data_IF_144395828389
#
_entry.id   IF_144395828389
#
_cell.length_a   1.000
_cell.length_b   1.000
_cell.length_c   1.000
_cell.angle_alpha   90.00
_cell.angle_beta   90.00
_cell.angle_gamma   90.00
#
_symmetry.space_group_name_H-M   'P 1'
#
loop_
_entity.id
_entity.type
_entity.pdbx_description
1 polymer ?
#
# COMPACT_ATOMS: atom_id res chain seq x y z
N UNK A 1 -7.25 1.04 42.08
CA UNK A 1 -7.33 -0.24 41.37
C UNK A 1 -6.80 -0.48 40.04
N UNK A 2 -6.03 -1.17 40.11
CA UNK A 2 -5.01 -1.13 38.98
C UNK A 2 -5.17 -2.19 38.55
N UNK A 3 -4.71 -2.45 37.09
CA UNK A 3 -5.26 -3.88 36.00
C UNK A 3 -3.45 -4.35 36.12
N UNK A 4 -4.17 -5.93 36.27
CA UNK A 4 -2.77 -6.57 35.65
C UNK A 4 -2.73 -7.56 34.51
N UNK A 5 -2.09 -7.53 33.75
CA UNK A 5 -1.65 -8.69 32.86
C UNK A 5 -1.54 -9.72 33.68
N UNK A 6 -2.00 -10.86 33.16
CA UNK A 6 -2.14 -11.89 33.58
C UNK A 6 -1.90 -13.07 31.96
N UNK A 7 -0.61 -14.11 32.69
CA UNK A 7 -0.68 -15.36 31.95
C UNK A 7 -0.34 -16.23 32.90
N UNK A 8 -1.61 -17.49 33.07
CA UNK A 8 -1.92 -18.54 33.76
C UNK A 8 -2.56 -19.72 33.39
N UNK A 9 -1.73 -20.63 33.58
CA UNK A 9 -2.14 -21.99 33.52
C UNK A 9 -3.38 -22.61 34.20
N UNK A 10 -4.54 -22.89 32.99
CA UNK A 10 -5.86 -23.44 33.72
C UNK A 10 -5.62 -25.12 33.71
N UNK A 11 -6.44 -25.52 34.64
CA UNK A 11 -6.87 -26.69 35.13
C UNK A 11 -6.44 -27.99 34.25
N UNK A 12 -6.71 -27.41 32.73
CA UNK A 12 -6.42 -28.50 31.61
C UNK A 12 -5.06 -28.42 30.90
N UNK A 13 -4.40 -27.78 31.43
CA UNK A 13 -3.32 -27.54 31.40
C UNK A 13 -2.87 -26.20 30.12
N UNK A 14 -4.12 -25.67 29.38
CA UNK A 14 -3.82 -24.57 28.72
C UNK A 14 -3.44 -23.12 29.13
N UNK A 15 -2.45 -22.82 28.38
CA UNK A 15 -2.15 -21.32 28.79
C UNK A 15 -3.66 -20.23 28.60
N UNK A 16 -3.84 -19.56 29.53
CA UNK A 16 -4.87 -18.67 29.17
C UNK A 16 -4.21 -17.15 29.41
N UNK A 17 -4.70 -15.95 29.02
CA UNK A 17 -3.79 -14.70 29.26
C UNK A 17 -5.34 -13.87 29.44
N UNK A 18 -4.95 -12.61 30.13
CA UNK A 18 -6.18 -12.44 30.56
C UNK A 18 -5.72 -11.15 31.06
N UNK A 19 -7.03 -10.25 31.33
CA UNK A 19 -6.45 -9.01 32.73
C UNK A 19 -7.55 -8.67 34.02
N UNK A 20 -7.17 -8.64 34.98
CA UNK A 20 -7.71 -8.53 36.09
C UNK A 20 -7.56 -7.62 37.28
N UNK A 21 -8.67 -6.83 37.49
CA UNK A 21 -8.64 -5.53 38.44
C UNK A 21 -8.01 -5.69 40.00
N UNK A 22 -7.06 -5.32 40.61
CA UNK A 22 -6.58 -5.08 41.49
C UNK A 22 -6.21 -4.44 41.91
N UNK A 23 -6.03 -4.29 43.63
CA UNK A 23 -4.98 -3.12 44.29
C UNK A 23 -3.74 -3.45 44.67
N UNK A 24 -3.49 -4.84 44.07
CA UNK A 24 -1.83 -5.38 44.51
C UNK A 24 -1.35 -6.24 44.20
N UNK A 25 -0.35 -6.62 43.27
CA UNK A 25 -0.05 -7.90 42.64
C UNK A 25 -0.42 -9.04 43.63
N UNK A 26 -0.25 -8.81 44.70
CA UNK A 26 -0.83 -10.59 45.74
C UNK A 26 -2.23 -10.60 45.48
N UNK A 27 -2.93 -9.48 45.62
CA UNK A 27 -4.51 -9.79 45.16
C UNK A 27 -4.84 -10.16 43.99
N UNK A 28 -4.08 -9.85 43.04
CA UNK A 28 -4.50 -10.22 41.86
C UNK A 28 -3.92 -11.87 41.63
N UNK A 29 -3.24 -12.21 42.21
CA UNK A 29 -2.68 -13.43 42.15
C UNK A 29 -3.56 -14.44 43.31
N UNK A 30 -4.16 -14.05 43.92
CA UNK A 30 -5.64 -14.25 44.78
C UNK A 30 -6.60 -15.06 44.06
N UNK A 31 -7.04 -13.62 43.36
CA UNK A 31 -8.49 -13.41 42.67
C UNK A 31 -8.05 -14.63 41.43
N UNK A 32 -7.21 -14.67 41.03
CA UNK A 32 -6.57 -15.94 39.48
C UNK A 32 -6.54 -17.34 40.73
N UNK A 33 -6.19 -17.65 41.88
CA UNK A 33 -5.94 -18.97 42.31
C UNK A 33 -7.47 -19.17 42.80
N UNK A 34 -8.19 -18.32 43.05
CA UNK A 34 -10.00 -18.66 43.75
C UNK A 34 -10.48 -19.08 41.84
N UNK A 35 -10.13 -18.38 40.72
CA UNK A 35 -10.51 -18.84 39.77
C UNK A 35 -10.45 -20.02 38.82
N UNK A 36 -9.28 -21.15 40.00
CA UNK A 36 -8.79 -21.71 39.04
C UNK A 36 -7.34 -22.34 38.66
N UNK A 37 -7.16 -21.15 37.90
CA UNK A 37 -5.65 -20.55 37.18
C UNK A 37 -4.29 -20.10 38.60
N UNK A 38 -3.57 -20.83 37.77
CA UNK A 38 -1.89 -20.90 38.43
C UNK A 38 -1.33 -19.82 37.64
N UNK A 39 -1.24 -18.61 38.11
CA UNK A 39 -0.82 -17.38 37.65
C UNK A 39 1.34 -17.75 37.34
N UNK A 40 1.37 -17.86 35.84
CA UNK A 40 2.98 -18.00 35.80
C UNK A 40 3.37 -16.39 35.87
N UNK A 41 2.78 -15.35 35.56
CA UNK A 41 3.07 -14.09 35.12
C UNK A 41 2.25 -12.66 35.50
N UNK A 42 2.49 -11.94 36.18
CA UNK A 42 1.40 -10.83 36.58
C UNK A 42 2.45 -10.17 36.31
N UNK A 43 1.93 -8.72 35.55
CA UNK A 43 2.88 -7.28 34.86
C UNK A 43 1.55 -6.11 35.45
N UNK A 44 2.19 -5.30 36.31
CA UNK A 44 1.50 -4.10 36.47
C UNK A 44 1.43 -3.47 34.76
N UNK A 45 -0.16 -3.26 34.36
CA UNK A 45 -0.15 -2.70 32.73
C UNK A 45 0.31 -0.98 32.81
N UNK A 46 1.17 -1.10 32.64
CA UNK A 46 1.76 0.66 32.26
C UNK A 46 0.95 0.98 31.29
N UNK A 47 0.68 2.77 30.83
CA UNK A 47 -0.02 3.22 30.17
C UNK A 47 0.44 2.82 28.69
N UNK A 48 1.30 2.63 29.19
CA UNK A 48 2.93 2.43 27.08
C UNK A 48 1.73 0.94 26.73
N UNK A 49 1.41 -0.05 27.82
CA UNK A 49 1.31 -1.46 27.50
C UNK A 49 0.05 -1.86 26.90
N UNK A 50 -0.97 -0.64 26.78
CA UNK A 50 -2.22 -0.74 26.21
C UNK A 50 -1.83 -0.94 24.66
N UNK A 51 -2.13 -2.07 23.95
CA UNK A 51 -2.24 -2.36 22.66
C UNK A 51 -2.98 -1.56 22.47
N UNK A 52 -2.91 0.08 21.76
CA UNK A 52 -4.01 0.76 21.43
C UNK A 52 -4.64 0.22 20.06
N UNK A 53 -4.93 -0.54 19.87
CA UNK A 53 -6.10 -1.27 19.03
C UNK A 53 -6.85 0.38 18.83
N UNK A 54 -5.85 1.12 17.69
CA UNK A 54 -6.63 1.89 16.82
C UNK A 54 -7.51 1.54 15.99
N UNK A 55 -8.80 1.43 16.16
CA UNK A 55 -9.70 0.32 15.14
C UNK A 55 -9.27 0.75 13.67
N UNK A 56 -8.98 2.55 13.52
CA UNK A 56 -8.81 2.99 12.01
C UNK A 56 -6.73 2.56 11.48
N UNK A 57 -6.03 2.24 12.60
CA UNK A 57 -5.33 1.99 12.16
C UNK A 57 -5.05 -0.07 11.74
N UNK A 58 -5.88 -0.83 12.02
CA UNK A 58 -5.81 -2.16 11.96
C UNK A 58 -6.72 -2.78 10.35
N UNK A 59 -7.34 -2.42 9.46
CA UNK A 59 -7.48 -2.77 8.28
C UNK A 59 -6.11 -3.01 7.20
N UNK A 60 -5.18 -3.81 7.68
CA UNK A 60 -4.26 -3.84 7.18
C UNK A 60 -4.83 -4.82 5.71
N UNK A 61 -4.86 -4.29 4.74
CA UNK A 61 -4.86 -5.29 3.18
C UNK A 61 -3.94 -5.70 3.19
N UNK A 62 -4.65 -7.31 2.63
CA UNK A 62 -3.60 -8.71 2.13
C UNK A 62 -2.94 -8.09 0.78
N UNK A 63 -1.41 -8.81 1.24
CA UNK A 63 -0.65 -7.99 -0.04
C UNK A 63 -1.11 -9.09 -1.69
N UNK A 64 -0.88 -8.95 -2.27
CA UNK A 64 -1.62 -9.48 -3.63
C UNK A 64 -0.67 -10.99 -3.64
N UNK A 65 1.01 -10.79 -2.88
CA UNK A 65 1.18 -12.22 -3.08
C UNK A 65 0.95 -13.23 -2.16
N UNK A 66 0.18 -13.09 -0.68
CA UNK A 66 -0.49 -13.45 -0.31
C UNK A 66 -1.28 -14.19 -0.55
N UNK A 67 -2.22 -13.24 -1.34
CA UNK A 67 -3.47 -13.72 -2.13
C UNK A 67 -3.31 -14.35 -2.92
N UNK A 68 -2.19 -14.73 -3.51
CA UNK A 68 -1.65 -15.27 -4.89
C UNK A 68 -1.21 -17.13 -4.84
N UNK A 69 -0.45 -16.88 -3.59
CA UNK A 69 0.00 -17.98 -2.61
C UNK A 69 -1.43 -18.86 -2.22
N UNK A 70 -2.19 -17.62 -1.16
CA UNK A 70 -3.60 -18.24 -0.77
C UNK A 70 -4.36 -19.55 -1.93
N UNK A 71 -4.47 -18.68 -3.13
CA UNK A 71 -5.38 -19.35 -4.24
C UNK A 71 -4.56 -20.04 -5.25
N UNK A 72 -3.04 -20.37 -5.41
CA UNK A 72 -2.85 -21.12 -5.72
C UNK A 72 -2.81 -23.02 -5.00
N UNK A 73 -1.77 -23.13 -3.34
CA UNK A 73 -2.72 -23.37 -2.66
C UNK A 73 -4.05 -24.54 -2.78
N UNK A 74 -5.47 -23.50 -2.40
CA UNK A 74 -6.40 -23.71 -2.61
C UNK A 74 -6.95 -24.47 -3.59
N UNK A 75 -6.07 -24.05 -4.72
CA UNK A 75 -6.77 -24.66 -6.38
C UNK A 75 -5.92 -26.02 -5.84
N UNK A 76 -4.35 -26.22 -5.74
CA UNK A 76 -3.62 -27.48 -5.78
C UNK A 76 -4.38 -28.50 -4.91
N UNK A 77 -4.94 -28.28 -3.73
CA UNK A 77 -5.79 -28.66 -2.70
C UNK A 77 -7.04 -29.51 -3.14
N UNK A 78 -7.90 -28.64 -3.62
CA UNK A 78 -8.98 -29.12 -4.50
C UNK A 78 -9.17 -29.99 -5.69
N UNK A 79 -7.83 -29.79 -6.08
CA UNK A 79 -7.46 -30.56 -7.48
C UNK A 79 -7.05 -31.87 -6.80
N UNK A 80 -6.44 -32.04 -6.14
CA UNK A 80 -6.03 -33.60 -4.95
C UNK A 80 -7.77 -33.54 -4.79
N UNK A 81 -8.80 -33.43 -4.84
CA UNK A 81 -9.81 -34.12 -4.57
C UNK A 81 -10.44 -33.83 -3.16
N UNK A 82 -9.76 -32.83 -2.32
CA UNK A 82 -10.03 -32.61 -0.66
C UNK A 82 -11.09 -31.66 -0.98
N UNK A 83 -12.17 -31.76 0.32
CA UNK A 83 -13.46 -30.84 0.09
C UNK A 83 -13.14 -29.50 0.38
N UNK A 84 -13.87 -28.58 -0.25
CA UNK A 84 -13.63 -26.97 0.51
C UNK A 84 -13.42 -26.84 1.75
N UNK A 85 -14.10 -27.31 2.96
CA UNK A 85 -14.09 -27.36 4.22
C UNK A 85 -12.57 -27.47 4.38
N UNK A 86 -12.28 -28.60 4.36
CA UNK A 86 -11.20 -29.19 4.90
C UNK A 86 -9.97 -28.77 4.06
N UNK A 87 -10.16 -27.96 2.87
CA UNK A 87 -8.69 -27.44 2.57
C UNK A 87 -8.59 -25.72 3.11
N UNK A 88 -10.15 -24.96 3.38
CA UNK A 88 -9.86 -23.80 4.32
C UNK A 88 -9.26 -23.88 5.67
N UNK A 89 -9.10 -25.35 5.89
CA UNK A 89 -8.31 -25.47 7.82
C UNK A 89 -7.06 -25.33 7.52
N UNK A 90 -6.85 -26.27 6.27
CA UNK A 90 -5.30 -26.68 6.33
C UNK A 90 -4.73 -24.88 5.80
N UNK A 91 -5.17 -24.61 5.10
CA UNK A 91 -4.85 -23.75 4.85
C UNK A 91 -4.99 -22.08 5.48
N UNK A 92 -5.89 -22.40 6.67
CA UNK A 92 -6.08 -21.24 7.86
C UNK A 92 -4.56 -21.39 8.79
N UNK A 93 -4.32 -22.91 8.85
CA UNK A 93 -3.29 -23.64 9.68
C UNK A 93 -1.89 -23.18 9.36
N UNK A 94 -1.58 -22.78 7.69
CA UNK A 94 -0.42 -22.48 6.85
C UNK A 94 -0.48 -21.04 6.85
N UNK A 95 -1.22 -20.17 7.14
CA UNK A 95 -1.26 -18.42 6.89
C UNK A 95 -1.16 -18.10 8.04
N UNK A 96 0.89 -17.24 7.47
CA UNK A 96 1.54 -16.48 8.52
C UNK A 96 0.10 -15.03 8.73
N UNK A 97 -0.38 -14.73 7.90
CA UNK A 97 -0.96 -13.45 7.88
C UNK A 97 -2.38 -13.50 8.32
N UNK A 98 -2.02 -12.69 9.91
CA UNK A 98 -3.27 -12.62 10.24
C UNK A 98 -4.54 -12.57 10.65
N UNK A 99 -4.59 -11.55 9.64
CA UNK A 99 -5.81 -11.04 8.91
C UNK A 99 -6.82 -12.00 7.65
N UNK A 100 -5.80 -12.70 7.03
CA UNK A 100 -6.20 -13.67 6.03
C UNK A 100 -6.70 -14.84 6.88
N UNK A 101 -6.02 -15.19 7.93
CA UNK A 101 -6.10 -16.11 8.59
C UNK A 101 -7.33 -16.43 9.04
N UNK A 102 -7.44 -15.42 9.36
CA UNK A 102 -8.96 -15.11 10.40
C UNK A 102 -9.90 -15.05 9.15
N UNK A 103 -9.54 -14.29 8.41
CA UNK A 103 -11.33 -13.91 6.87
C UNK A 103 -11.17 -15.74 6.53
N UNK A 104 -10.26 -16.63 6.10
CA UNK A 104 -9.69 -18.15 5.95
C UNK A 104 -11.16 -19.26 6.98
N UNK A 105 -10.88 -19.07 8.40
CA UNK A 105 -11.40 -19.36 9.55
C UNK A 105 -12.79 -18.80 9.06
N UNK A 106 -13.21 -17.54 9.37
CA UNK A 106 -14.33 -16.78 9.00
C UNK A 106 -15.37 -17.34 7.81
N UNK A 107 -14.25 -17.80 7.12
CA UNK A 107 -15.40 -18.46 5.58
C UNK A 107 -15.23 -19.86 5.73
N UNK A 108 -14.63 -20.81 5.97
CA UNK A 108 -14.64 -21.84 6.88
C UNK A 108 -16.17 -22.49 7.31
N UNK A 109 -16.08 -21.25 8.32
CA UNK A 109 -17.35 -21.44 9.34
C UNK A 109 -18.41 -20.94 8.81
N UNK A 110 -18.61 -20.67 7.48
CA UNK A 110 -20.29 -20.13 6.52
C UNK A 110 -20.67 -21.84 5.94
N UNK A 111 -19.15 -21.96 5.34
CA UNK A 111 -19.40 -23.20 4.18
C UNK A 111 -19.78 -24.27 5.12
N UNK A 112 -19.04 -24.74 6.60
CA UNK A 112 -19.63 -25.63 7.40
C UNK A 112 -21.23 -25.59 7.66
N UNK A 113 -21.78 -24.37 8.19
CA UNK A 113 -23.37 -23.94 8.08
C UNK A 113 -23.81 -23.75 6.66
N UNK A 114 -23.48 -23.98 5.97
CA UNK A 114 -23.71 -24.63 4.59
C UNK A 114 -24.47 -23.65 4.09
N UNK A 115 -23.64 -22.00 3.80
CA UNK A 115 -23.38 -21.42 2.77
C UNK A 115 -22.66 -21.77 1.66
N UNK A 116 -22.83 -20.68 0.84
CA UNK A 116 -21.67 -20.61 -0.63
C UNK A 116 -20.15 -20.36 -0.23
N UNK A 117 -19.29 -20.57 -0.65
CA UNK A 117 -18.28 -19.79 -0.38
C UNK A 117 -17.75 -18.83 -0.18
N UNK A 118 -18.58 -18.80 -1.67
CA UNK A 118 -18.31 -16.54 -2.16
C UNK A 118 -18.72 -15.79 -1.20
N UNK A 119 -20.54 -16.31 -0.92
CA UNK A 119 -21.13 -15.53 -0.18
C UNK A 119 -20.58 -15.47 1.60
N UNK A 120 -19.62 -16.38 2.29
CA UNK A 120 -19.14 -17.04 3.27
C UNK A 120 -18.01 -15.89 3.11
N UNK A 121 -16.60 -15.66 2.10
CA UNK A 121 -16.09 -14.59 1.66
C UNK A 121 -16.58 -13.36 1.92
N UNK A 122 -17.87 -12.98 1.46
CA UNK A 122 -17.97 -11.52 1.15
C UNK A 122 -18.61 -11.24 2.84
N UNK A 123 -18.49 -11.89 3.49
CA UNK A 123 -19.03 -11.51 4.88
C UNK A 123 -17.87 -11.07 5.78
N UNK A 124 -16.61 -11.51 5.26
CA UNK A 124 -15.41 -10.68 6.44
C UNK A 124 -15.27 -9.14 5.42
N UNK A 125 -14.55 -8.61 6.50
CA UNK A 125 -14.93 -7.29 6.27
C UNK A 125 -13.67 -6.53 5.06
N UNK A 126 -13.59 -7.03 3.92
CA UNK A 126 -13.08 -6.40 2.87
C UNK A 126 -11.18 -6.89 2.77
N UNK A 127 -11.11 -8.34 3.42
CA UNK A 127 -9.76 -8.87 3.61
C UNK A 127 -9.74 -9.81 1.80
N UNK A 128 -11.15 -10.47 1.81
CA UNK A 128 -11.01 -11.07 0.22
C UNK A 128 -11.95 -9.64 -0.80
N UNK A 129 -10.56 -9.29 -2.01
CA UNK A 129 -10.70 -8.55 -2.71
C UNK A 129 -12.20 -9.36 -3.71
N UNK A 130 -12.91 -8.08 -4.21
CA UNK A 130 -14.50 -8.05 -4.98
C UNK A 130 -14.25 -9.57 -5.88
N UNK A 131 -13.04 -9.16 -7.24
CA UNK A 131 -12.84 -9.98 -8.19
C UNK A 131 -12.64 -11.40 -7.47
N UNK A 132 -11.59 -11.64 -6.21
CA UNK A 132 -11.68 -13.18 -5.76
C UNK A 132 -13.22 -13.76 -5.85
N UNK A 133 -13.56 -13.15 -4.89
CA UNK A 133 -15.56 -13.41 -4.63
C UNK A 133 -16.08 -13.60 -5.65
N UNK A 134 -15.98 -12.69 -6.52
CA UNK A 134 -17.01 -12.94 -8.07
C UNK A 134 -16.31 -13.60 -9.23
N UNK A 135 -15.02 -13.96 -9.05
CA UNK A 135 -14.61 -15.66 -9.36
C UNK A 135 -15.03 -16.43 -8.66
N UNK A 136 -14.76 -16.51 -7.43
CA UNK A 136 -15.21 -18.11 -6.59
C UNK A 136 -16.59 -18.33 -7.17
N UNK A 137 -17.70 -17.50 -6.75
CA UNK A 137 -18.91 -17.16 -7.43
C UNK A 137 -19.17 -17.96 -8.38
N UNK A 138 -18.24 -17.28 -10.02
CA UNK A 138 -18.78 -18.03 -11.15
C UNK A 138 -17.92 -19.20 -11.15
N UNK A 139 -17.08 -19.94 -10.55
CA UNK A 139 -16.67 -20.97 -10.08
C UNK A 139 -17.67 -21.82 -9.54
N UNK A 140 -17.91 -21.73 -8.37
CA UNK A 140 -19.18 -22.38 -7.70
C UNK A 140 -20.53 -22.87 -8.95
N UNK A 141 -20.46 -21.88 -9.17
CA UNK A 141 -21.90 -21.57 -10.17
C UNK A 141 -21.77 -22.83 -11.55
N UNK A 142 -20.32 -22.94 -12.48
CA UNK A 142 -19.92 -23.95 -12.97
C UNK A 142 -19.02 -24.92 -12.53
N UNK A 143 -19.03 -25.27 -11.56
CA UNK A 143 -18.13 -26.45 -11.11
C UNK A 143 -17.01 -26.51 -11.20
N UNK A 144 -16.34 -25.47 -11.42
CA UNK A 144 -14.73 -24.90 -11.82
C UNK A 144 -14.24 -24.34 -10.92
N UNK A 145 -14.11 -24.13 -9.85
CA UNK A 145 -13.49 -23.55 -8.50
C UNK A 145 -11.93 -23.79 -8.43
N UNK A 146 -11.77 -24.56 -8.89
CA UNK A 146 -10.17 -24.82 -9.24
C UNK A 146 -9.60 -24.09 -10.46
N UNK A 147 -10.35 -24.00 -11.31
CA UNK A 147 -9.61 -23.01 -12.86
C UNK A 147 -10.01 -21.49 -11.97
N UNK A 148 -11.06 -21.56 -11.33
CA UNK A 148 -11.53 -20.29 -11.26
C UNK A 148 -10.28 -19.65 -9.63
N UNK A 149 -10.36 -20.39 -8.89
CA UNK A 149 -8.87 -20.50 -8.02
C UNK A 149 -7.32 -20.12 -8.99
N UNK A 150 -6.82 -20.86 -9.79
CA UNK A 150 -5.78 -21.22 -10.57
C UNK A 150 -5.65 -19.68 -11.53
N UNK A 151 -6.77 -19.63 -12.10
CA UNK A 151 -6.61 -18.03 -12.33
C UNK A 151 -6.23 -16.40 -11.54
N UNK A 152 -7.19 -16.76 -10.96
CA UNK A 152 -7.16 -15.74 -9.64
C UNK A 152 -5.83 -15.25 -8.88
N UNK A 153 -4.80 -16.98 -8.76
CA UNK A 153 -3.20 -17.11 -8.32
C UNK A 153 -2.57 -16.44 -9.91
N UNK A 154 -2.67 -16.58 -10.41
CA UNK A 154 -1.54 -15.78 -11.82
C UNK A 154 -2.31 -14.38 -11.74
N UNK A 155 -3.69 -13.92 -11.82
CA UNK A 155 -3.60 -12.69 -11.54
C UNK A 155 -3.29 -11.75 -10.40
N UNK A 156 -2.44 -12.27 -9.20
CA UNK A 156 -2.82 -11.68 -8.24
C UNK A 156 -1.10 -11.88 -8.18
N UNK A 157 -0.03 -12.67 -8.80
CA UNK A 157 1.15 -13.19 -8.98
C UNK A 157 1.13 -11.84 -10.14
N UNK A 158 0.89 -11.67 -11.08
CA UNK A 158 1.03 -10.52 -12.07
C UNK A 158 0.87 -9.32 -11.56
N UNK A 159 -0.21 -9.14 -10.67
CA UNK A 159 -0.26 -7.81 -10.06
C UNK A 159 0.88 -7.72 -8.70
N UNK A 160 0.65 -8.80 -8.20
CA UNK A 160 2.19 -8.36 -7.19
C UNK A 160 3.69 -8.55 -7.85
N UNK A 161 4.67 -8.73 -9.10
CA UNK A 161 5.06 -8.50 -9.67
C UNK A 161 5.08 -7.04 -10.15
N UNK A 162 3.94 -6.71 -10.90
CA UNK A 162 4.32 -5.43 -10.85
C UNK A 162 4.40 -4.33 -10.01
N UNK A 163 3.55 -4.62 -8.96
CA UNK A 163 3.83 -4.07 -7.55
C UNK A 163 4.82 -3.75 -6.91
N UNK A 164 5.51 -5.04 -7.53
CA UNK A 164 7.08 -5.37 -6.80
C UNK A 164 7.96 -4.26 -7.30
N UNK A 165 8.20 -4.66 -8.73
CA UNK A 165 8.78 -3.79 -9.76
C UNK A 165 9.07 -2.47 -9.38
N UNK A 166 7.55 -1.87 -9.15
CA UNK A 166 7.98 -0.25 -8.97
C UNK A 166 8.35 -0.03 -7.22
N UNK A 167 8.24 -0.81 -6.36
CA UNK A 167 8.38 -0.77 -5.18
C UNK A 167 10.02 -0.72 -5.20
N UNK A 168 10.50 -1.53 -5.43
CA UNK A 168 11.87 -1.98 -5.68
C UNK A 168 12.57 -0.89 -6.06
N UNK A 169 12.11 -0.23 -7.32
CA UNK A 169 12.76 0.51 -8.17
C UNK A 169 13.04 1.86 -7.20
N UNK A 170 11.61 2.28 -6.64
CA UNK A 170 12.03 3.66 -5.29
C UNK A 170 12.68 3.16 -3.94
N UNK A 171 13.09 2.07 -3.85
CA UNK A 171 13.82 1.79 -2.63
C UNK A 171 15.27 3.12 -2.32
N UNK A 172 15.94 2.94 -3.88
CA UNK A 172 17.14 3.32 -3.56
C UNK A 172 17.11 5.30 -3.50
N UNK A 173 16.06 5.75 -4.12
CA UNK A 173 16.33 7.08 -4.11
C UNK A 173 15.29 7.27 -2.47
N UNK A 174 14.49 6.58 -2.21
CA UNK A 174 14.57 7.23 -0.97
C UNK A 174 15.49 6.47 0.19
N UNK A 175 16.33 6.11 0.36
CA UNK A 175 17.05 5.42 0.99
C UNK A 175 18.29 6.79 0.90
N UNK A 176 18.36 7.60 -0.41
CA UNK A 176 19.37 8.46 -0.98
C UNK A 176 18.93 9.99 -0.09
N UNK A 177 17.56 9.97 -0.50
CA UNK A 177 17.11 10.87 0.73
C UNK A 177 16.59 11.55 1.80
N UNK A 178 17.13 9.80 2.43
CA UNK A 178 16.99 9.89 4.30
C UNK A 178 18.51 10.50 4.17
N UNK A 179 19.02 9.67 4.00
CA UNK A 179 20.72 9.76 3.69
C UNK A 179 21.39 11.93 3.65
N UNK A 180 20.68 12.09 2.59
CA UNK A 180 20.61 13.63 2.35
C UNK A 180 20.09 14.21 3.60
N UNK A 181 19.04 13.80 3.73
CA UNK A 181 18.08 14.80 5.08
C UNK A 181 19.02 14.74 6.26
N UNK A 182 19.58 13.55 6.70
CA UNK A 182 20.54 13.06 7.87
C UNK A 182 21.84 13.76 7.95
N UNK A 183 22.28 14.30 6.83
CA UNK A 183 23.62 15.13 6.27
C UNK A 183 23.26 16.06 6.74
N UNK A 184 22.31 16.96 5.94
CA UNK A 184 21.78 18.60 6.43
C UNK A 184 21.19 18.62 7.63
N UNK A 185 20.30 17.37 9.11
CA UNK A 185 20.38 17.60 9.89
C UNK A 185 21.72 17.45 10.46
N UNK A 186 22.92 16.56 10.59
CA UNK A 186 23.55 17.00 11.69
C UNK A 186 24.57 18.22 10.80
N UNK A 187 24.51 18.74 9.72
CA UNK A 187 25.38 20.11 9.70
C UNK A 187 24.58 20.86 9.88
N UNK A 188 23.26 21.12 10.06
CA UNK A 188 22.66 22.22 10.95
C UNK A 188 23.15 22.44 12.34
N UNK A 189 22.84 21.27 12.87
CA UNK A 189 22.79 21.16 14.45
C UNK A 189 24.21 20.79 15.21
N UNK A 190 25.04 20.51 14.27
CA UNK A 190 26.47 20.35 14.78
C UNK A 190 27.47 21.53 14.34
N UNK A 191 27.53 21.45 13.08
CA UNK A 191 28.58 21.81 12.28
C UNK A 191 28.46 23.37 12.13
N UNK A 192 27.47 24.12 11.85
CA UNK A 192 27.17 25.29 11.20
C UNK A 192 27.16 26.18 12.80
N UNK A 193 26.10 25.85 14.29
CA UNK A 193 26.69 26.64 14.92
C UNK A 193 28.25 26.85 16.09
N UNK A 194 29.32 25.43 15.73
CA UNK A 194 30.24 25.36 16.31
C UNK A 194 31.44 26.51 15.66
N UNK A 195 30.96 26.80 14.17
CA UNK A 195 31.21 27.76 13.44
C UNK A 195 31.27 29.22 13.36
N UNK A 196 29.88 29.35 14.35
CA UNK A 196 29.33 30.29 14.81
C UNK A 196 29.66 31.11 15.99
N UNK A 197 29.25 30.13 16.82
CA UNK A 197 30.59 30.84 18.25
C UNK A 197 31.79 31.18 18.16
N UNK A 198 32.49 30.64 16.95
CA UNK A 198 34.07 31.31 16.72
C UNK A 198 33.57 32.49 16.11
N UNK A 199 33.01 33.41 15.16
CA UNK A 199 32.43 34.31 14.74
C UNK A 199 31.63 35.17 15.85
N UNK A 200 31.13 34.92 16.56
CA UNK A 200 30.21 35.85 17.28
C UNK A 200 31.52 36.44 18.73
N UNK A 201 32.63 35.83 18.65
CA UNK A 201 34.00 36.30 19.55
C UNK A 201 34.26 36.99 18.99
N UNK A 202 34.23 37.06 17.66
CA UNK A 202 35.10 38.60 17.08
C UNK A 202 33.96 39.92 16.59
N UNK A 203 33.08 39.99 17.13
CA UNK A 203 32.00 41.57 17.17
C UNK A 203 31.88 41.54 15.53
N UNK A 204 32.04 40.67 14.77
CA UNK A 204 31.78 41.49 13.00
C UNK A 204 30.19 40.65 12.42
N UNK A 205 29.60 41.11 11.64
CA UNK A 205 28.33 41.19 11.34
C UNK A 205 28.52 40.05 10.39
N UNK A 206 27.79 39.60 10.55
CA UNK A 206 27.16 37.81 9.63
C UNK A 206 26.82 38.03 8.18
N UNK A 207 27.10 37.88 6.92
CA UNK A 207 26.83 37.47 5.66
C UNK A 207 25.01 37.07 5.78
N UNK A 208 23.85 37.10 4.50
CA UNK A 208 22.88 36.91 4.74
C UNK A 208 22.85 35.65 4.79
N UNK A 209 23.95 34.42 3.56
CA UNK A 209 23.84 33.44 3.48
C UNK A 209 23.79 32.76 5.57
N UNK A 210 24.82 32.71 5.59
CA UNK A 210 25.27 32.40 7.16
C UNK A 210 23.61 32.73 7.94
N UNK A 211 23.51 33.98 8.32
CA UNK A 211 22.26 34.60 9.03
C UNK A 211 21.16 33.67 8.42
N UNK A 212 20.33 33.48 6.99
CA UNK A 212 19.14 32.37 6.97
C UNK A 212 20.04 30.71 6.94
N UNK A 213 20.64 30.71 7.21
CA UNK A 213 20.91 29.00 7.46
C UNK A 213 21.06 29.01 8.48
N UNK A 214 21.45 30.01 9.53
CA UNK A 214 21.38 29.79 11.07
C UNK A 214 20.18 29.87 11.49
N UNK A 215 19.56 30.52 10.76
CA UNK A 215 18.12 30.89 11.58
C UNK A 215 16.71 29.64 11.11
N UNK A 216 17.27 28.85 9.81
CA UNK A 216 16.95 27.15 9.58
C UNK A 216 18.07 26.60 10.88
N UNK A 217 18.98 25.91 11.67
CA UNK A 217 19.29 25.36 12.44
C UNK A 217 18.42 25.93 13.74
N UNK A 218 18.29 26.70 13.65
CA UNK A 218 17.88 27.22 15.35
C UNK A 218 16.46 26.82 15.00
N UNK A 219 15.70 27.16 14.08
CA UNK A 219 14.37 26.45 13.88
C UNK A 219 14.50 24.79 13.75
N UNK A 220 15.29 23.99 13.25
CA UNK A 220 15.51 22.88 13.50
C UNK A 220 16.13 22.27 15.32
N UNK A 221 16.86 23.08 15.54
CA UNK A 221 17.18 22.53 17.15
C UNK A 221 15.83 22.97 18.11
N UNK A 222 15.40 24.39 18.00
CA UNK A 222 14.32 24.19 18.75
C UNK A 222 13.17 24.46 18.79
N UNK A 223 12.30 24.14 17.02
CA UNK A 223 11.02 23.75 16.77
C UNK A 223 11.10 22.33 16.04
N UNK A 224 12.01 21.02 16.30
CA UNK A 224 11.66 20.17 15.61
C UNK A 224 10.47 19.66 16.18
N UNK A 225 10.23 19.21 16.88
CA UNK A 225 8.70 18.93 17.66
C UNK A 225 7.38 19.69 16.54
N UNK A 226 7.40 20.72 16.38
CA UNK A 226 6.46 21.59 15.59
C UNK A 226 6.64 21.23 13.63
N UNK A 227 7.72 21.24 13.94
CA UNK A 227 8.26 20.46 12.38
C UNK A 227 7.31 19.37 11.89
N UNK A 228 7.59 18.44 13.12
CA UNK A 228 6.91 17.12 13.20
C UNK A 228 5.41 16.83 12.94
N UNK A 229 4.96 17.91 14.21
CA UNK A 229 3.65 18.06 14.11
C UNK A 229 2.98 18.48 12.62
N UNK A 230 3.85 19.77 11.98
CA UNK A 230 3.52 20.44 10.66
C UNK A 230 3.62 19.51 9.79
N UNK A 231 4.38 18.51 9.32
CA UNK A 231 4.60 17.28 8.44
C UNK A 231 3.23 16.44 8.68
N UNK A 232 3.11 15.94 9.86
CA UNK A 232 1.90 14.83 10.00
C UNK A 232 0.81 15.61 10.25
N UNK A 233 0.50 17.23 10.33
CA UNK A 233 -0.54 17.53 10.02
C UNK A 233 -1.20 17.74 8.41
N UNK A 234 0.24 18.02 7.79
CA UNK A 234 -0.08 18.04 6.52
C UNK A 234 -0.22 16.74 5.80
N UNK A 235 0.09 15.82 6.14
CA UNK A 235 0.03 14.25 5.74
C UNK A 235 -1.73 13.72 6.19
N UNK A 236 -1.66 13.89 7.55
CA UNK A 236 -3.30 13.71 7.74
C UNK A 236 -4.30 14.49 6.93
N UNK A 237 -3.89 15.43 6.80
CA UNK A 237 -5.42 16.66 5.89
C UNK A 237 -5.15 16.21 4.11
N UNK A 238 -3.56 15.58 4.14
CA UNK A 238 -3.98 15.11 2.73
C UNK A 238 -4.54 13.75 2.73
N UNK A 239 -4.59 13.16 3.28
CA UNK A 239 -5.34 11.68 3.55
C UNK A 239 -6.68 11.94 3.93
N UNK A 240 -6.85 13.06 4.73
CA UNK A 240 -8.69 13.40 4.46
C UNK A 240 -8.67 14.30 3.33
N UNK A 241 -8.18 14.79 2.88
CA UNK A 241 -8.75 15.36 1.31
C UNK A 241 -8.76 14.32 0.28
N UNK A 242 -7.76 13.31 0.14
CA UNK A 242 -8.21 11.89 -1.02
C UNK A 242 -8.95 11.26 -0.28
N UNK A 243 -10.04 11.59 0.72
CA UNK A 243 -10.61 10.40 1.56
C UNK A 243 -12.09 11.10 0.49
N UNK A 244 -11.94 12.50 0.61
CA UNK A 244 -13.25 13.00 -0.66
C UNK A 244 -13.51 12.90 -1.92
N UNK A 245 -14.41 12.61 -2.69
CA UNK A 245 -14.49 12.48 -3.89
C UNK A 245 -14.01 13.45 -4.78
N UNK A 246 -14.12 14.75 -4.43
CA UNK A 246 -13.97 16.05 -5.25
C UNK A 246 -12.11 16.09 -4.80
N UNK A 247 -11.40 15.82 -4.02
CA UNK A 247 -10.06 15.33 -3.56
C UNK A 247 -9.35 14.75 -4.64
N UNK A 248 -10.31 13.38 -3.96
CA UNK A 248 -9.60 12.23 -4.71
C UNK A 248 -9.65 12.49 -6.82
N UNK A 249 -10.72 12.69 -7.33
CA UNK A 249 -10.60 13.40 -8.50
C UNK A 249 -9.39 14.59 -8.96
N UNK A 250 -9.54 15.42 -7.98
CA UNK A 250 -8.69 16.47 -8.37
C UNK A 250 -6.80 15.97 -8.43
N UNK A 251 -6.81 14.85 -7.28
CA UNK A 251 -5.59 14.31 -7.26
C UNK A 251 -4.59 13.24 -7.91
N UNK A 252 -5.85 12.67 -8.59
CA UNK A 252 -5.51 11.62 -9.58
C UNK A 252 -5.25 11.81 -10.75
N UNK A 253 -6.43 13.08 -11.05
CA UNK A 253 -5.98 14.44 -12.21
C UNK A 253 -4.85 14.58 -12.94
N UNK A 254 -4.20 15.35 -11.18
CA UNK A 254 -2.70 15.81 -11.54
C UNK A 254 -1.80 14.77 -11.37
N UNK A 255 -1.78 13.92 -10.77
CA UNK A 255 -1.16 12.70 -11.15
C UNK A 255 -1.00 12.23 -12.47
N UNK A 256 -1.54 12.16 -13.34
CA UNK A 256 -1.66 11.74 -14.97
C UNK A 256 -0.97 12.79 -15.75
N UNK A 257 -1.04 14.27 -15.19
CA UNK A 257 -0.27 15.43 -15.68
C UNK A 257 1.38 15.79 -15.53
N UNK A 258 1.31 14.96 -14.74
CA UNK A 258 2.75 14.88 -13.82
C UNK A 258 4.09 13.96 -14.95
N UNK A 259 4.80 14.88 -15.86
CA UNK A 259 5.96 14.21 -16.58
C UNK A 259 6.42 12.71 -15.90
N UNK A 260 6.42 11.52 -16.80
CA UNK A 260 6.99 10.44 -16.19
C UNK A 260 6.24 9.31 -15.60
N UNK A 261 5.92 10.39 -13.96
CA UNK A 261 4.69 9.71 -13.56
C UNK A 261 3.48 9.38 -14.13
N UNK A 262 2.46 10.00 -14.87
CA UNK A 262 1.11 10.27 -15.54
C UNK A 262 1.57 8.86 -16.87
N UNK A 263 2.57 9.21 -17.46
CA UNK A 263 2.81 7.93 -18.17
C UNK A 263 2.77 6.48 -17.35
N UNK A 264 3.71 6.37 -16.73
CA UNK A 264 3.33 5.41 -15.47
C UNK A 264 2.80 4.60 -15.11
N UNK A 265 1.32 5.97 -14.78
CA UNK A 265 -0.05 5.22 -13.99
C UNK A 265 -0.35 5.23 -15.33
N UNK A 266 -0.76 5.44 -16.30
CA UNK A 266 -1.47 4.97 -17.35
C UNK A 266 -0.87 3.84 -17.73
N UNK A 267 -0.10 3.42 -17.94
CA UNK A 267 0.70 1.80 -18.45
C UNK A 267 0.54 1.09 -17.56
N UNK A 268 0.41 1.52 -16.17
CA UNK A 268 -0.15 0.52 -15.10
C UNK A 268 -1.56 0.47 -14.78
N UNK A 269 -2.47 1.16 -15.39
CA UNK A 269 -4.13 1.32 -15.52
C UNK A 269 -4.20 0.50 -16.69
N UNK A 270 -3.68 0.81 -17.64
CA UNK A 270 -3.80 -0.01 -19.04
C UNK A 270 -3.58 -2.05 -18.59
N UNK A 271 -2.46 -1.87 -17.98
CA UNK A 271 -2.27 -3.07 -18.07
C UNK A 271 -3.05 -3.79 -16.52
N UNK A 272 -3.47 -2.94 -15.71
CA UNK A 272 -4.54 -3.92 -14.65
C UNK A 272 -5.58 -4.06 -15.62
N UNK A 273 -6.55 -2.82 -16.48
CA UNK A 273 -7.45 -3.04 -16.90
C UNK A 273 -7.47 -4.46 -18.49
N UNK A 274 -7.11 -4.15 -18.73
CA UNK A 274 -6.14 -5.63 -19.82
C UNK A 274 -6.59 -7.01 -19.20
N UNK A 275 -5.32 -7.00 -17.99
CA UNK A 275 -5.29 -8.53 -17.26
C UNK A 275 -6.55 -8.76 -16.45
N UNK A 276 -7.23 -7.43 -15.86
CA UNK A 276 -8.38 -8.28 -15.17
C UNK A 276 -9.35 -8.59 -15.84
N UNK A 277 -9.96 -8.03 -17.35
CA UNK A 277 -10.69 -7.94 -17.83
C UNK A 277 -10.96 -9.04 -18.91
N UNK A 278 -9.26 -9.67 -19.19
CA UNK A 278 -9.43 -10.83 -19.94
C UNK A 278 -9.29 -11.98 -19.39
N UNK A 279 -9.05 -11.68 -18.10
CA UNK A 279 -9.51 -13.23 -16.91
C UNK A 279 -10.66 -13.45 -16.51
N UNK A 280 -11.49 -12.71 -16.54
CA UNK A 280 -12.60 -12.65 -16.32
C UNK A 280 -13.42 -13.21 -17.39
N UNK A 281 -13.31 -12.48 -18.55
CA UNK A 281 -13.81 -13.03 -19.80
C UNK A 281 -13.18 -14.74 -20.12
N UNK A 282 -12.04 -14.87 -19.68
CA UNK A 282 -11.50 -15.92 -19.91
C UNK A 282 -12.14 -17.19 -19.00
N UNK A 283 -13.03 -16.68 -17.97
CA UNK A 283 -14.04 -17.72 -16.84
C UNK A 283 -15.15 -17.31 -17.35
N UNK A 284 -15.11 -16.79 -18.31
CA UNK A 284 -16.76 -16.83 -18.64
C UNK A 284 -17.89 -16.00 -18.48
N UNK A 285 -17.59 -14.89 -17.87
CA UNK A 285 -18.34 -14.01 -17.43
C UNK A 285 -18.62 -12.83 -18.19
N UNK A 286 -20.21 -12.68 -18.32
CA UNK A 286 -20.44 -11.55 -19.26
C UNK A 286 -19.67 -10.63 -19.48
N UNK A 287 -19.45 -9.38 -20.54
CA UNK A 287 -18.54 -8.21 -20.70
C UNK A 287 -19.27 -7.39 -19.90
N UNK A 288 -20.32 -6.94 -19.55
CA UNK A 288 -21.09 -5.71 -18.63
C UNK A 288 -20.38 -6.08 -17.31
N UNK A 289 -20.60 -7.68 -16.92
CA UNK A 289 -19.90 -7.59 -15.51
C UNK A 289 -19.11 -7.61 -15.51
N UNK A 290 -17.98 -8.32 -15.87
CA UNK A 290 -16.54 -8.09 -16.33
C UNK A 290 -16.06 -6.61 -16.16
N UNK A 291 -16.51 -5.39 -17.08
CA UNK A 291 -16.16 -4.52 -17.36
C UNK A 291 -16.49 -3.81 -15.88
N UNK A 292 -17.95 -3.90 -14.81
CA UNK A 292 -17.81 -3.59 -13.65
C UNK A 292 -17.17 -3.62 -12.53
N UNK A 293 -16.41 -5.04 -12.69
CA UNK A 293 -15.68 -5.61 -11.42
C UNK A 293 -14.05 -4.91 -12.11
N UNK A 294 -14.10 -4.93 -13.22
CA UNK A 294 -12.54 -4.58 -13.73
C UNK A 294 -12.70 -2.90 -13.44
N UNK A 295 -13.64 -2.32 -13.62
CA UNK A 295 -13.66 -0.77 -13.17
C UNK A 295 -13.42 -0.94 -11.12
N UNK A 296 -14.01 -1.38 -10.26
CA UNK A 296 -13.92 -1.67 -9.28
C UNK A 296 -12.25 -1.66 -9.21
N UNK A 297 -11.21 -2.45 -9.68
CA UNK A 297 -10.06 -2.30 -9.31
C UNK A 297 -9.00 -1.43 -10.04
N UNK A 298 -9.69 -0.81 -10.61
CA UNK A 298 -8.61 0.77 -11.07
C UNK A 298 -8.20 1.38 -9.64
N UNK A 299 -6.78 1.71 -9.33
CA UNK A 299 -6.52 2.23 -8.26
C UNK A 299 -6.47 4.01 -8.89
N UNK A 300 -6.70 4.64 -10.02
CA UNK A 300 -7.18 5.70 -10.46
C UNK A 300 -8.86 6.35 -10.42
N UNK A 301 -8.89 7.09 -10.18
CA UNK A 301 -10.82 7.00 -10.07
C UNK A 301 -10.98 7.48 -11.77
N UNK A 302 -10.14 8.50 -12.20
CA UNK A 302 -10.47 9.10 -13.82
C UNK A 302 -10.61 7.54 -15.12
N UNK A 303 -9.79 6.51 -14.23
CA UNK A 303 -9.82 5.05 -15.29
C UNK A 303 -11.37 4.49 -14.73
N UNK A 304 -11.52 4.38 -13.71
CA UNK A 304 -12.95 3.73 -13.16
C UNK A 304 -13.87 4.41 -13.89
N UNK A 305 -14.14 5.88 -13.69
CA UNK A 305 -15.42 6.55 -14.53
C UNK A 305 -15.41 6.00 -15.76
N UNK A 306 -14.08 6.47 -16.59
CA UNK A 306 -14.27 5.82 -17.72
C UNK A 306 -14.75 4.76 -18.43
N UNK A 307 -14.21 3.47 -17.40
CA UNK A 307 -14.86 1.90 -17.50
C UNK A 307 -16.90 1.69 -17.28
N UNK A 308 -16.77 2.57 -16.12
CA UNK A 308 -18.54 2.79 -15.98
C UNK A 308 -19.18 3.63 -17.02
N UNK A 309 -18.55 4.36 -17.66
CA UNK A 309 -19.36 5.09 -18.87
C UNK A 309 -19.13 4.34 -19.91
N UNK A 310 -18.03 3.62 -20.23
CA UNK A 310 -18.15 2.41 -21.22
C UNK A 310 -18.80 1.50 -21.01
N UNK A 311 -19.40 0.73 -19.36
CA UNK A 311 -20.20 -0.40 -19.09
C UNK A 311 -21.61 0.27 -19.68
N UNK A 312 -21.79 1.74 -19.71
CA UNK A 312 -23.28 1.85 -19.78
C UNK A 312 -23.30 2.10 -21.01
N UNK A 313 -22.46 2.09 -22.06
CA UNK A 313 -22.63 1.94 -23.85
C UNK A 313 -22.49 0.90 -23.99
N UNK A 314 -21.68 -0.21 -23.87
CA UNK A 314 -21.83 -1.42 -24.06
C UNK A 314 -23.12 -2.12 -23.58
N UNK A 315 -23.97 -1.90 -22.61
CA UNK A 315 -25.37 -1.80 -21.97
C UNK A 315 -26.22 -1.63 -23.11
N UNK A 316 -26.09 -0.70 -24.23
CA UNK A 316 -26.46 -0.33 -24.88
C UNK A 316 -26.61 -0.56 -26.20
N UNK A 317 -25.40 -1.84 -26.43
CA UNK A 317 -24.99 -2.53 -27.48
C UNK A 317 -23.76 -2.12 -28.25
N UNK A 318 -23.07 -0.64 -27.77
CA UNK A 318 -22.58 0.06 -28.51
C UNK A 318 -21.29 -0.49 -28.53
N UNK A 319 -19.85 -0.72 -29.27
CA UNK A 319 -19.03 -1.66 -28.98
C UNK A 319 -17.74 -1.00 -28.03
N UNK A 320 -16.87 -1.70 -27.01
CA UNK A 320 -16.42 -1.52 -25.91
C UNK A 320 -15.22 -0.17 -26.39
N UNK A 321 -14.34 -0.87 -27.71
CA UNK A 321 -13.32 0.42 -28.43
C UNK A 321 -13.81 1.69 -28.40
N UNK A 322 -14.98 1.94 -29.07
CA UNK A 322 -15.16 3.00 -29.14
C UNK A 322 -15.95 3.85 -27.82
N UNK A 323 -16.48 2.71 -27.07
CA UNK A 323 -16.27 3.51 -25.75
C UNK A 323 -15.09 3.96 -24.87
N UNK A 324 -13.81 3.27 -25.36
CA UNK A 324 -12.53 3.45 -24.50
C UNK A 324 -12.07 4.85 -25.01
N UNK A 325 -12.20 4.69 -26.76
CA UNK A 325 -11.86 6.19 -27.53
C UNK A 325 -12.50 7.44 -26.98
N UNK A 326 -13.71 7.56 -26.70
CA UNK A 326 -14.50 8.60 -26.42
C UNK A 326 -14.32 9.17 -25.02
N UNK A 327 -13.64 8.54 -24.35
CA UNK A 327 -12.97 8.67 -22.69
C UNK A 327 -11.91 9.28 -22.84
N UNK A 328 -10.37 9.45 -24.32
CA UNK A 328 -9.25 9.95 -24.41
C UNK A 328 -8.43 9.88 -23.13
N UNK A 329 -8.54 9.14 -22.39
CA UNK A 329 -7.50 8.48 -21.15
C UNK A 329 -7.01 7.19 -21.68
N UNK A 330 -7.22 6.32 -22.47
CA UNK A 330 -6.53 5.02 -23.03
C UNK A 330 -6.05 5.82 -24.09
N UNK A 331 -4.69 4.97 -24.30
CA UNK A 331 -3.92 5.06 -25.38
C UNK A 331 -4.43 4.21 -26.57
N UNK A 332 -3.76 4.98 -27.96
CA UNK A 332 -4.71 4.39 -28.73
C UNK A 332 -4.39 2.96 -29.24
N UNK A 333 -3.05 2.46 -28.57
CA UNK A 333 -2.75 0.62 -28.84
C UNK A 333 -3.85 -0.11 -28.10
N UNK A 334 -4.47 0.13 -26.59
CA UNK A 334 -5.70 -0.55 -26.11
C UNK A 334 -6.78 -0.71 -26.56
N UNK A 335 -7.12 0.90 -27.30
CA UNK A 335 -8.60 1.02 -27.97
C UNK A 335 -8.35 -0.07 -29.45
N UNK A 336 -7.26 0.04 -30.26
CA UNK A 336 -7.04 -0.68 -31.49
C UNK A 336 -7.18 -2.46 -30.89
N UNK A 337 -6.55 -3.08 -29.83
CA UNK A 337 -6.70 -4.05 -29.44
C UNK A 337 -8.03 -4.52 -29.26
N UNK A 338 -8.50 -4.05 -28.84
CA UNK A 338 -9.93 -4.50 -28.29
C UNK A 338 -10.86 -4.30 -29.27
N UNK A 339 -10.63 -3.22 -30.12
CA UNK A 339 -11.29 -3.32 -31.42
C UNK A 339 -10.77 -4.20 -32.43
N UNK A 340 -9.87 -5.12 -32.34
CA UNK A 340 -10.04 -6.01 -33.45
C UNK A 340 -10.45 -7.61 -32.20
N UNK A 341 -10.27 -7.47 -31.16
CA UNK A 341 -10.46 -8.49 -30.68
C UNK A 341 -12.09 -8.23 -30.69
N UNK A 342 -12.99 -7.70 -30.62
CA UNK A 342 -14.10 -7.15 -30.71
C UNK A 342 -14.90 -7.55 -32.51
N UNK A 343 -14.01 -7.44 -33.32
CA UNK A 343 -14.42 -7.63 -34.95
C UNK A 343 -14.13 -9.27 -34.90
N UNK A 344 -13.23 -9.78 -34.46
CA UNK A 344 -12.95 -10.99 -34.39
C UNK A 344 -13.31 -11.56 -33.92
N UNK A 345 -13.98 -11.77 -32.81
CA UNK A 345 -14.64 -12.39 -31.79
C UNK A 345 -13.53 -13.21 -30.74
N UNK A 346 -12.27 -12.63 -30.57
CA UNK A 346 -11.30 -12.78 -29.99
C UNK A 346 -10.66 -11.88 -28.95
N UNK A 347 -11.89 -11.30 -27.96
CA UNK A 347 -11.34 -9.90 -27.37
C UNK A 347 -10.35 -11.01 -25.97
N UNK A 348 -10.72 -12.16 -25.66
CA UNK A 348 -9.63 -12.32 -24.30
C UNK A 348 -8.29 -12.46 -24.44
N UNK A 349 -7.96 -12.67 -26.05
CA UNK A 349 -6.69 -12.87 -26.58
C UNK A 349 -5.96 -11.70 -26.60
N UNK A 350 -6.87 -10.76 -27.56
CA UNK A 350 -6.29 -9.36 -27.69
C UNK A 350 -5.90 -8.64 -26.33
N UNK A 351 -6.65 -8.92 -25.67
CA UNK A 351 -6.47 -8.42 -23.82
C UNK A 351 -5.25 -8.76 -23.16
N UNK A 352 -5.39 -10.26 -23.31
CA UNK A 352 -4.08 -10.89 -22.57
C UNK A 352 -2.77 -10.48 -23.35
N UNK A 353 -2.64 -10.29 -24.69
CA UNK A 353 -1.53 -10.29 -25.44
C UNK A 353 -1.41 -7.94 -25.13
N UNK A 354 -2.14 -7.57 -24.63
CA UNK A 354 -1.75 -6.60 -24.25
C UNK A 354 -1.90 -5.88 -23.34
N UNK A 355 -2.16 -6.82 -22.24
CA UNK A 355 -1.60 -6.69 -20.61
C UNK A 355 0.06 -7.29 -20.32
N UNK A 356 0.10 -8.14 -21.34
CA UNK A 356 1.48 -8.54 -21.30
C UNK A 356 2.77 -7.51 -21.57
N UNK A 357 2.17 -6.82 -23.03
CA UNK A 357 2.74 -5.73 -23.57
C UNK A 357 2.90 -4.46 -22.48
N UNK A 358 1.83 -4.45 -21.95
CA UNK A 358 1.84 -2.72 -20.56
C UNK A 358 2.47 -3.53 -19.19
N UNK A 359 2.44 -4.64 -19.12
CA UNK A 359 3.06 -5.33 -18.13
C UNK A 359 4.75 -4.92 -18.37
N UNK A 360 5.39 -5.29 -19.21
CA UNK A 360 6.88 -4.46 -20.03
C UNK A 360 6.60 -3.48 -19.88
N UNK A 361 5.98 -2.31 -20.28
CA UNK A 361 6.18 -0.89 -20.84
C UNK A 361 6.16 -0.25 -19.12
N UNK A 362 5.14 -0.81 -18.17
CA UNK A 362 5.46 -0.48 -17.02
C UNK A 362 6.72 -0.79 -15.99
N UNK A 363 7.28 -1.92 -16.29
CA UNK A 363 8.84 -2.42 -16.51
C UNK A 363 9.93 -1.20 -16.87
N UNK A 364 9.94 -1.20 -17.82
CA UNK A 364 10.74 -0.30 -18.53
C UNK A 364 10.65 1.33 -18.29
N UNK A 365 9.60 1.60 -17.95
CA UNK A 365 9.06 3.21 -17.98
C UNK A 365 9.44 3.05 -16.10
N UNK A 366 9.55 2.25 -15.30
CA UNK A 366 9.87 2.29 -13.91
C UNK A 366 11.48 2.74 -13.76
N UNK A 367 12.01 1.80 -15.12
CA UNK A 367 13.60 1.66 -14.92
C UNK A 367 13.70 2.99 -15.48
N UNK A 368 13.48 3.89 -16.71
CA UNK A 368 13.18 5.34 -17.06
C UNK A 368 13.21 6.36 -16.03
N UNK A 369 12.44 5.95 -14.96
CA UNK A 369 11.64 6.91 -13.95
C UNK A 369 12.92 7.13 -12.89
N UNK A 370 13.72 6.07 -12.47
CA UNK A 370 14.73 5.49 -11.62
C UNK A 370 15.89 6.13 -12.31
N UNK A 371 16.22 5.71 -13.12
CA UNK A 371 17.26 6.71 -13.87
C UNK A 371 17.66 8.29 -13.92
N UNK A 372 16.02 8.29 -14.30
CA UNK A 372 15.63 10.24 -14.29
C UNK A 372 15.98 11.07 -12.74
N UNK A 373 15.57 10.01 -11.63
CA UNK A 373 15.19 10.49 -10.42
C UNK A 373 17.13 10.42 -9.62
N UNK A 374 18.14 9.79 -10.58
CA UNK A 374 19.49 9.78 -9.61
C UNK A 374 20.10 11.07 -10.27
N UNK A 375 20.00 11.54 -11.72
CA UNK A 375 20.77 12.69 -11.84
C UNK A 375 19.94 14.21 -11.15
N UNK A 376 18.65 14.15 -10.85
CA UNK A 376 17.96 15.01 -9.76
C UNK A 376 18.39 14.96 -8.19
N UNK A 377 18.66 14.19 -7.70
CA UNK A 377 18.69 13.80 -6.44
C UNK A 377 20.27 14.75 -6.22
N UNK A 378 21.02 13.62 -7.60
CA UNK A 378 22.75 14.64 -7.23
C UNK A 378 23.00 16.33 -7.38
N UNK A 379 22.08 16.57 -8.05
CA UNK A 379 22.02 18.09 -8.32
C UNK A 379 21.31 18.80 -6.95
N UNK A 380 20.23 18.47 -6.38
CA UNK A 380 19.52 18.81 -5.72
C UNK A 380 21.19 18.86 -4.37
N UNK A 381 21.66 17.60 -4.47
CA UNK A 381 22.55 17.45 -3.18
C UNK A 381 23.33 18.44 -3.68
N UNK A 382 23.71 18.39 -4.36
CA UNK A 382 24.74 19.18 -4.76
C UNK A 382 24.68 20.93 -4.71
N UNK A 383 23.40 21.45 -4.72
CA UNK A 383 23.18 23.02 -4.83
C UNK A 383 23.05 22.81 -2.84
N UNK A 384 22.52 21.90 -2.46
CA UNK A 384 22.89 21.93 -0.99
C UNK A 384 23.89 22.18 -0.36
N UNK A 385 24.70 21.28 -0.70
CA UNK A 385 26.01 21.39 -0.13
C UNK A 385 26.61 22.72 -0.73
N UNK A 386 26.85 23.44 -2.08
CA UNK A 386 26.83 24.68 -2.49
C UNK A 386 26.60 25.59 -1.03
N UNK A 387 25.25 25.58 -0.88
CA UNK A 387 24.80 26.47 0.12
C UNK A 387 25.31 26.53 1.52
N UNK A 388 25.55 25.18 1.77
CA UNK A 388 26.09 25.08 3.33
C UNK A 388 27.66 25.65 3.04
N UNK A 389 28.58 25.25 2.24
CA UNK A 389 30.25 25.52 2.12
C UNK A 389 29.93 27.04 1.84
N UNK A 390 29.04 27.97 1.06
CA UNK A 390 29.02 29.47 1.32
C UNK A 390 28.71 30.12 2.38
N UNK A 391 27.75 29.00 2.92
CA UNK A 391 27.58 29.83 4.46
C UNK A 391 28.40 29.34 5.52
N UNK A 392 29.88 28.63 5.09
CA UNK A 392 30.70 29.04 6.19
C UNK A 392 31.93 29.89 5.17
N UNK A 393 32.01 29.85 4.12
CA UNK A 393 33.28 29.87 3.54
C UNK A 393 33.18 31.58 3.68
N UNK A 394 32.09 32.30 3.47
CA UNK A 394 31.48 33.83 3.28
C UNK A 394 31.90 34.57 4.63
N UNK A 395 31.75 33.96 5.80
CA UNK A 395 32.07 34.63 7.09
C UNK A 395 34.16 34.64 7.03
N UNK A 396 34.52 33.41 6.94
CA UNK A 396 35.78 33.46 6.53
C UNK A 396 36.79 34.65 5.42
N UNK A 397 36.14 34.75 5.12
CA UNK A 397 36.54 35.74 3.48
C UNK A 397 36.21 37.09 4.45
N UNK A 398 35.21 37.94 5.03
CA UNK A 398 35.41 38.78 5.58
C UNK A 398 36.09 39.06 6.66
N UNK A 399 36.37 37.80 7.65
CA UNK A 399 37.44 38.01 8.52
C UNK A 399 38.66 38.48 8.33
N UNK A 400 38.64 37.58 6.95
CA UNK A 400 40.22 37.75 6.49
C UNK A 400 40.73 39.28 5.87
N UNK A 401 39.93 39.54 5.52
CA UNK A 401 39.60 40.89 5.27
C UNK A 401 39.16 42.17 6.19
N UNK A 402 38.73 42.08 7.49
CA UNK A 402 38.91 42.34 8.55
C UNK A 402 40.16 43.07 9.02
N UNK A 403 40.90 41.49 9.26
CA UNK A 403 41.78 41.46 10.09
C UNK A 403 43.68 42.19 8.98
N UNK A 404 43.24 42.34 7.60
CA UNK A 404 44.33 42.26 7.03
C UNK A 404 44.26 44.07 6.18
#
# INVERSE_FOLDING_TARGET
METYSYTAVAKDGKDKKGQIEAETRDEAARKLKEQGLTPMSIKTQTAFDKDIELPFLTKKKVKPRDMSVFCRQFASILNAGVSVVNALEMLAEQTENKNLKKAIMDAQSGVEKGETLSDSMRQDSGIFPSILIDMVKAGESSGSLENALTRMAIQFEKQAKTQGIVKKAMMYPCVLLVVMVGVIIVMLTFVIPNFVSMFEDLESDLPFMTKAVLSMSDAVMNYWYIIIAVIAAIVVGYKMYVKTDAGRHSVDKLKLKIPVFGVLQTKTACASFARTLSTLLQAGMPMIEAIDIAASTMSNVMYKDALMKAKSGVALGLPLSNQLKASQIFPPMIVHMVGIGEETGNIEEMLTNSAGYYEEEVEVQTQTLTALMEPAIIVIMALVVVVLILSIYQPMIQLYNTLG
#
